data_IF_837796493551
#
_entry.id   IF_837796493551
#
_cell.length_a   1.000
_cell.length_b   1.000
_cell.length_c   1.000
_cell.angle_alpha   90.00
_cell.angle_beta   90.00
_cell.angle_gamma   90.00
#
_symmetry.space_group_name_H-M   'P 1'
#
loop_
_entity.id
_entity.type
_entity.pdbx_description
1 polymer ?
#
# COMPACT_ATOMS: atom_id res chain seq x y z
N UNK A 1 -17.38 -8.66 11.54
CA UNK A 1 -18.46 -9.41 12.61
C UNK A 1 -17.96 -8.83 13.78
N UNK A 2 -19.31 -9.09 14.33
CA UNK A 2 -19.51 -8.59 15.86
C UNK A 2 -20.60 -9.29 17.10
N UNK A 3 -20.52 -9.98 17.97
CA UNK A 3 -20.69 -10.66 18.98
C UNK A 3 -21.66 -10.20 19.19
N UNK A 4 -23.06 -10.33 19.73
CA UNK A 4 -24.25 -10.34 20.07
C UNK A 4 -24.37 -10.94 21.51
N UNK A 5 -25.36 -10.52 22.01
CA UNK A 5 -25.74 -10.80 23.15
C UNK A 5 -27.33 -12.01 23.14
N UNK A 6 -27.44 -12.40 21.33
CA UNK A 6 -28.45 -13.10 21.26
C UNK A 6 -28.12 -13.72 20.46
N UNK A 7 -28.43 -15.06 19.98
CA UNK A 7 -28.22 -15.57 18.44
C UNK A 7 -28.89 -14.78 17.60
N UNK A 8 -28.41 -15.03 15.98
CA UNK A 8 -29.19 -13.69 14.94
C UNK A 8 -28.70 -14.74 13.46
N UNK A 9 -29.01 -14.57 12.93
CA UNK A 9 -30.11 -14.69 12.01
C UNK A 9 -28.98 -14.12 10.50
N UNK A 10 -28.81 -14.56 9.47
CA UNK A 10 -28.46 -14.76 8.29
C UNK A 10 -29.08 -14.90 6.94
N UNK A 11 -29.56 -14.51 5.66
CA UNK A 11 -30.62 -14.97 5.22
C UNK A 11 -29.29 -16.58 4.20
N UNK A 12 -29.92 -17.60 4.60
CA UNK A 12 -29.34 -18.37 3.53
C UNK A 12 -29.55 -18.40 1.66
N UNK A 13 -28.76 -17.89 1.55
CA UNK A 13 -28.88 -17.49 -0.13
C UNK A 13 -27.36 -17.74 -0.56
N UNK A 14 -28.29 -17.76 -2.04
CA UNK A 14 -26.87 -18.21 -3.17
C UNK A 14 -26.47 -16.89 -3.73
N UNK A 15 -25.67 -16.25 -3.22
CA UNK A 15 -24.91 -15.00 -3.67
C UNK A 15 -24.71 -14.90 -4.79
N UNK A 16 -24.22 -15.96 -5.98
CA UNK A 16 -23.80 -16.93 -7.00
C UNK A 16 -22.24 -17.30 -6.61
N UNK A 17 -21.89 -17.04 -5.65
CA UNK A 17 -20.70 -18.01 -5.12
C UNK A 17 -21.37 -18.99 -4.31
N UNK A 18 -20.60 -19.86 -4.45
CA UNK A 18 -20.33 -21.58 -3.85
C UNK A 18 -19.24 -21.59 -2.76
N UNK A 19 -19.54 -21.89 -1.45
CA UNK A 19 -18.78 -22.13 -0.36
C UNK A 19 -19.11 -23.23 -0.03
N UNK A 20 -17.89 -24.09 0.53
CA UNK A 20 -17.91 -25.42 0.99
C UNK A 20 -17.04 -25.65 2.56
N UNK A 21 -16.62 -26.26 3.13
CA UNK A 21 -16.21 -26.72 4.42
C UNK A 21 -14.62 -26.49 3.89
N UNK A 22 -14.28 -26.72 2.59
CA UNK A 22 -13.13 -26.22 2.42
C UNK A 22 -12.36 -24.59 2.11
N UNK A 23 -13.38 -24.03 1.34
CA UNK A 23 -13.45 -22.96 0.89
C UNK A 23 -13.72 -21.85 1.97
N UNK A 24 -14.30 -22.37 2.82
CA UNK A 24 -14.99 -20.90 3.22
C UNK A 24 -14.05 -20.66 4.46
N UNK A 25 -13.85 -19.39 4.75
CA UNK A 25 -12.87 -18.74 5.87
C UNK A 25 -14.04 -18.35 6.91
N UNK A 26 -13.64 -18.76 8.44
CA UNK A 26 -14.24 -18.86 9.69
C UNK A 26 -13.87 -17.65 10.52
N UNK A 27 -13.90 -16.66 10.10
CA UNK A 27 -13.02 -15.31 10.75
C UNK A 27 -14.18 -14.86 11.31
N UNK A 28 -13.51 -14.30 12.50
CA UNK A 28 -14.54 -13.53 13.16
C UNK A 28 -14.48 -11.69 13.02
N UNK A 29 -13.30 -11.45 12.57
CA UNK A 29 -12.55 -9.79 12.52
C UNK A 29 -12.04 -10.41 10.74
N UNK A 30 -12.17 -9.10 10.01
CA UNK A 30 -11.51 -8.67 8.48
C UNK A 30 -10.25 -9.23 8.58
N UNK A 31 -10.30 -9.94 6.98
CA UNK A 31 -8.81 -10.52 6.51
C UNK A 31 -8.26 -9.70 5.79
N UNK A 32 -6.90 -9.52 5.95
CA UNK A 32 -6.46 -8.40 4.98
C UNK A 32 -5.80 -9.46 3.77
N UNK A 33 -5.81 -10.25 3.73
CA UNK A 33 -5.32 -11.47 3.02
C UNK A 33 -6.25 -11.37 1.98
N UNK A 34 -7.77 -11.29 2.10
CA UNK A 34 -8.84 -10.82 1.15
C UNK A 34 -8.78 -9.51 -0.33
N UNK A 35 -8.34 -10.31 -0.99
CA UNK A 35 -7.85 -8.88 -2.27
C UNK A 35 -8.64 -9.72 -3.32
N UNK A 36 -9.39 -8.96 -4.03
CA UNK A 36 -10.52 -9.24 -5.18
C UNK A 36 -10.13 -8.14 -6.09
N UNK A 37 -9.94 -8.51 -7.60
CA UNK A 37 -9.30 -7.73 -9.02
C UNK A 37 -7.71 -7.97 -9.35
N UNK A 38 -7.58 -9.44 -9.00
CA UNK A 38 -6.48 -9.55 -9.30
C UNK A 38 -6.91 -10.19 -11.15
N UNK A 39 -5.59 -9.79 -11.99
CA UNK A 39 -5.53 -9.55 -13.34
C UNK A 39 -6.91 -8.99 -13.70
N UNK A 40 -7.06 -7.91 -13.09
CA UNK A 40 -8.38 -7.23 -13.67
C UNK A 40 -7.77 -5.61 -13.57
N UNK A 41 -8.00 -4.66 -14.46
CA UNK A 41 -7.94 -3.21 -14.70
C UNK A 41 -8.76 -2.48 -13.77
N UNK A 42 -7.59 -1.98 -12.47
CA UNK A 42 -8.07 -1.28 -11.33
C UNK A 42 -8.76 0.02 -11.41
N UNK A 43 -8.99 0.18 -12.87
CA UNK A 43 -9.38 1.72 -12.89
C UNK A 43 -10.76 1.32 -13.59
N UNK A 44 -10.81 0.66 -15.05
CA UNK A 44 -12.18 0.28 -15.63
C UNK A 44 -12.66 -0.52 -15.20
N UNK A 45 -12.37 -1.40 -14.00
CA UNK A 45 -13.15 -2.72 -13.63
C UNK A 45 -13.22 -2.24 -11.94
N UNK A 46 -13.06 -0.86 -11.82
CA UNK A 46 -13.47 -1.17 -10.07
C UNK A 46 -14.36 -1.06 -9.58
N UNK A 47 -15.82 -0.64 -10.14
CA UNK A 47 -17.07 -1.39 -9.29
C UNK A 47 -17.12 -2.30 -9.29
N UNK A 48 -16.89 -3.31 -10.48
CA UNK A 48 -17.06 -4.56 -10.65
C UNK A 48 -16.31 -5.72 -9.33
N UNK A 49 -15.17 -5.28 -9.64
CA UNK A 49 -13.86 -5.51 -8.34
C UNK A 49 -14.87 -5.65 -6.88
N UNK A 50 -15.09 -4.04 -6.56
CA UNK A 50 -15.65 -3.93 -5.28
C UNK A 50 -16.89 -4.89 -5.28
N UNK A 51 -18.25 -4.73 -6.28
CA UNK A 51 -19.25 -5.60 -5.92
C UNK A 51 -18.92 -7.77 -6.15
N UNK A 52 -17.85 -8.04 -7.41
CA UNK A 52 -17.25 -9.03 -6.48
C UNK A 52 -16.66 -9.10 -5.48
N UNK A 53 -16.12 -8.39 -4.88
CA UNK A 53 -15.06 -8.37 -3.22
C UNK A 53 -17.07 -8.55 -2.42
N UNK A 54 -17.68 -7.76 -2.17
CA UNK A 54 -19.02 -7.59 -1.37
C UNK A 54 -19.76 -9.25 -2.00
N UNK A 55 -20.01 -9.70 -2.82
CA UNK A 55 -20.71 -10.87 -3.41
C UNK A 55 -19.72 -12.11 -2.34
N UNK A 56 -18.11 -11.99 -2.23
CA UNK A 56 -17.52 -12.67 -1.67
C UNK A 56 -17.54 -12.91 -0.51
N UNK A 57 -17.68 -11.79 0.52
CA UNK A 57 -18.30 -11.33 1.68
C UNK A 57 -19.36 -12.12 1.99
N UNK A 58 -20.71 -11.92 1.48
CA UNK A 58 -22.03 -12.08 1.53
C UNK A 58 -22.18 -14.04 1.57
N UNK A 59 -21.62 -14.32 0.47
CA UNK A 59 -21.51 -15.95 0.41
C UNK A 59 -20.98 -16.36 1.68
N UNK A 60 -19.65 -15.82 1.82
CA UNK A 60 -19.02 -16.88 2.69
C UNK A 60 -19.76 -16.57 4.24
N UNK A 61 -20.51 -15.46 4.38
CA UNK A 61 -20.93 -15.22 5.80
C UNK A 61 -22.37 -15.83 6.06
N UNK A 62 -22.69 -16.24 5.04
CA UNK A 62 -24.48 -16.94 4.27
C UNK A 62 -23.55 -18.38 4.74
N UNK A 63 -22.58 -18.80 4.04
CA UNK A 63 -22.35 -20.20 4.40
C UNK A 63 -21.83 -20.46 5.70
N UNK A 64 -21.12 -19.55 6.08
CA UNK A 64 -20.60 -20.09 7.92
C UNK A 64 -21.36 -19.68 8.91
N UNK A 65 -23.24 -18.68 8.62
CA UNK A 65 -23.97 -18.87 9.56
C UNK A 65 -24.60 -19.89 9.64
N UNK A 66 -24.79 -20.79 8.59
CA UNK A 66 -26.28 -21.20 7.71
C UNK A 66 -25.44 -22.91 7.72
N UNK A 67 -24.44 -23.28 7.11
CA UNK A 67 -24.26 -24.63 6.59
C UNK A 67 -22.79 -24.64 6.95
N UNK A 68 -21.71 -24.26 7.69
CA UNK A 68 -20.54 -24.81 8.64
C UNK A 68 -21.30 -25.62 9.47
N UNK A 69 -20.15 -26.72 9.36
CA UNK A 69 -20.10 -27.69 10.51
C UNK A 69 -19.55 -26.58 12.18
N UNK A 70 -19.25 -25.79 11.89
CA UNK A 70 -19.14 -24.53 12.64
C UNK A 70 -19.81 -23.71 13.35
N UNK A 71 -21.04 -23.42 12.54
CA UNK A 71 -22.34 -22.58 12.52
C UNK A 71 -22.92 -22.34 13.82
N UNK A 72 -23.06 -23.16 14.85
CA UNK A 72 -22.83 -22.42 16.45
C UNK A 72 -21.68 -21.78 17.07
N UNK A 73 -20.85 -21.79 16.75
CA UNK A 73 -19.84 -21.15 17.47
C UNK A 73 -20.10 -19.46 16.78
N UNK A 74 -20.47 -19.19 15.71
CA UNK A 74 -21.05 -18.21 14.96
C UNK A 74 -22.39 -17.37 15.21
N UNK A 75 -23.08 -18.56 16.10
CA UNK A 75 -25.08 -18.48 16.03
C UNK A 75 -24.73 -16.83 16.48
N UNK A 76 -23.98 -16.21 17.69
CA UNK A 76 -24.06 -14.87 18.28
C UNK A 76 -23.37 -13.70 17.62
N UNK A 77 -22.53 -14.07 16.18
CA UNK A 77 -22.17 -13.38 15.12
C UNK A 77 -23.07 -12.68 14.45
N UNK A 78 -23.02 -11.29 14.34
CA UNK A 78 -23.74 -10.63 13.26
C UNK A 78 -22.71 -10.35 11.60
N UNK A 79 -23.08 -9.84 11.02
CA UNK A 79 -22.12 -9.07 9.85
C UNK A 79 -22.51 -7.96 10.10
N UNK A 80 -21.61 -7.22 11.23
CA UNK A 80 -21.90 -5.71 11.29
C UNK A 80 -21.70 -4.41 9.86
N UNK A 81 -20.63 -4.65 9.08
CA UNK A 81 -20.20 -3.70 8.45
C UNK A 81 -19.73 -4.71 7.15
N UNK A 82 -19.71 -4.44 5.74
CA UNK A 82 -18.84 -4.57 4.59
C UNK A 82 -18.89 -3.02 4.37
N UNK A 83 -16.84 -2.65 3.70
CA UNK A 83 -17.35 -1.74 3.00
C UNK A 83 -17.62 -1.66 1.83
N UNK A 84 -18.13 -0.43 1.53
CA UNK A 84 -19.09 -0.31 0.21
C UNK A 84 -18.20 -0.19 -0.57
N UNK A 85 -16.69 1.41 -0.42
CA UNK A 85 -15.63 1.36 -1.30
C UNK A 85 -14.58 0.36 -0.99
N UNK A 86 -14.03 -0.05 -1.77
CA UNK A 86 -12.49 -0.99 -1.86
C UNK A 86 -11.41 -0.45 -1.59
N UNK A 87 -11.11 -0.99 -0.72
CA UNK A 87 -9.49 -0.18 -0.29
C UNK A 87 -8.72 -0.79 -1.33
N UNK A 88 -8.56 0.23 -1.85
CA UNK A 88 -7.40 0.07 -3.61
C UNK A 88 -6.26 0.44 -3.03
N UNK A 89 -5.22 -0.52 -3.35
CA UNK A 89 -3.95 -0.38 -2.91
C UNK A 89 -3.31 0.41 -3.74
N UNK A 90 -3.20 -0.01 -5.09
CA UNK A 90 -2.19 0.49 -6.20
C UNK A 90 -3.38 0.88 -7.69
N UNK A 91 -2.94 1.64 -8.03
CA UNK A 91 -3.83 2.60 -9.10
C UNK A 91 -2.86 3.05 -10.17
N UNK A 92 -3.38 4.06 -10.36
CA UNK A 92 -2.19 5.05 -11.41
C UNK A 92 -0.97 5.76 -10.46
N UNK A 93 0.05 5.58 -11.24
CA UNK A 93 1.30 5.82 -10.75
C UNK A 93 1.53 7.09 -12.33
N UNK A 94 1.98 8.66 -11.39
CA UNK A 94 2.64 9.31 -12.24
C UNK A 94 3.96 9.26 -12.75
N UNK A 95 4.50 10.17 -13.71
CA UNK A 95 5.65 10.40 -14.15
C UNK A 95 6.04 11.54 -13.60
N UNK A 96 7.77 10.92 -12.99
CA UNK A 96 8.84 12.06 -12.51
C UNK A 96 9.61 12.08 -14.04
N UNK A 97 10.65 12.65 -13.27
CA UNK A 97 11.77 12.78 -14.51
C UNK A 97 12.61 11.55 -13.72
N UNK A 98 12.14 10.85 -12.94
CA UNK A 98 13.03 9.92 -12.57
C UNK A 98 12.13 8.14 -12.11
N UNK A 99 12.34 7.12 -12.78
CA UNK A 99 11.34 6.15 -12.23
C UNK A 99 12.31 5.46 -11.60
N UNK A 100 11.70 5.19 -10.60
CA UNK A 100 12.89 4.14 -9.39
C UNK A 100 11.98 2.35 -9.73
N UNK A 101 13.11 1.98 -10.06
CA UNK A 101 12.85 0.25 -10.27
C UNK A 101 13.22 -0.40 -9.23
N UNK A 102 13.18 -1.50 -9.45
CA UNK A 102 13.44 -2.67 -8.85
C UNK A 102 14.97 -2.84 -8.41
N UNK A 103 15.39 -2.41 -9.97
CA UNK A 103 16.96 -2.62 -9.73
C UNK A 103 18.12 -1.28 -8.71
N UNK A 104 16.98 -0.44 -8.14
CA UNK A 104 17.97 0.61 -7.95
C UNK A 104 17.78 0.30 -6.19
N UNK A 105 16.43 -0.89 -5.96
CA UNK A 105 16.43 -0.97 -5.00
C UNK A 105 17.46 -1.62 -4.26
N UNK A 106 17.68 -3.34 -5.63
CA UNK A 106 18.31 -4.53 -4.91
C UNK A 106 20.00 -4.18 -4.94
N UNK A 107 20.37 -3.37 -6.01
CA UNK A 107 22.09 -2.60 -6.14
C UNK A 107 21.72 -1.53 -4.76
N UNK A 108 21.07 -0.92 -4.64
CA UNK A 108 21.41 -0.01 -3.37
C UNK A 108 21.75 1.63 -4.32
N UNK A 109 21.17 1.77 -5.28
CA UNK A 109 21.77 3.09 -6.18
C UNK A 109 21.85 4.00 -5.31
N UNK A 110 23.01 4.62 -5.22
CA UNK A 110 23.47 6.12 -4.78
C UNK A 110 23.05 6.77 -5.66
N UNK A 111 21.65 7.85 -5.16
CA UNK A 111 21.38 9.09 -5.74
C UNK A 111 21.49 10.27 -5.33
N UNK A 112 22.17 11.02 -6.48
CA UNK A 112 22.52 12.10 -6.04
C UNK A 112 21.41 13.46 -5.36
N UNK A 113 20.37 13.04 -5.09
CA UNK A 113 18.91 13.46 -5.01
C UNK A 113 18.27 12.89 -3.91
N UNK A 114 18.90 11.80 -3.45
CA UNK A 114 18.21 11.09 -2.49
C UNK A 114 17.58 12.04 -1.59
N UNK A 115 16.08 11.49 -1.17
CA UNK A 115 15.37 12.24 -0.16
C UNK A 115 14.68 11.78 0.87
N UNK A 116 14.70 10.60 1.06
CA UNK A 116 14.44 9.80 2.23
C UNK A 116 14.84 8.38 2.30
N UNK A 117 15.28 7.65 3.14
CA UNK A 117 15.23 6.23 3.07
C UNK A 117 14.50 5.34 3.46
N UNK A 118 14.31 4.03 2.99
CA UNK A 118 13.68 3.10 3.48
C UNK A 118 13.95 2.06 4.08
N UNK A 119 13.48 0.80 4.41
CA UNK A 119 13.98 -0.63 4.53
C UNK A 119 12.95 -1.50 4.60
N UNK A 120 12.06 -1.16 4.05
CA UNK A 120 11.17 -1.92 4.07
C UNK A 120 11.18 -3.01 2.39
N UNK A 121 10.87 -4.44 2.92
CA UNK A 121 11.05 -5.53 1.44
C UNK A 121 10.42 -5.14 0.70
N UNK A 122 10.47 -5.64 -0.71
CA UNK A 122 9.77 -5.41 -1.54
C UNK A 122 9.06 -6.45 -1.41
N UNK A 123 7.53 -6.49 -1.23
CA UNK A 123 6.18 -7.03 -0.73
C UNK A 123 5.36 -6.99 -1.95
N UNK A 124 5.30 -8.49 -2.10
CA UNK A 124 3.89 -8.08 -3.68
C UNK A 124 3.52 -9.55 -3.43
N UNK A 125 2.02 -9.17 -3.54
CA UNK A 125 0.78 -9.97 -3.96
C UNK A 125 0.33 -10.85 -4.72
N UNK A 126 0.20 -11.55 -4.72
CA UNK A 126 -0.34 -12.55 -5.66
C UNK A 126 -1.41 -13.64 -5.14
N UNK A 127 -2.35 -13.90 -6.18
CA UNK A 127 -3.34 -15.28 -5.93
C UNK A 127 -2.98 -16.41 -5.10
N UNK A 128 -3.75 -16.87 -4.21
CA UNK A 128 -3.09 -17.91 -3.26
C UNK A 128 -3.88 -18.80 -4.44
N UNK A 129 -2.93 -20.05 -4.58
CA UNK A 129 -3.17 -21.14 -5.69
C UNK A 129 -3.71 -21.89 -5.15
N UNK A 130 -4.66 -22.35 -3.64
CA UNK A 130 -5.63 -23.11 -3.21
C UNK A 130 -7.05 -22.07 -3.88
N UNK A 131 -6.64 -21.04 -3.42
CA UNK A 131 -8.14 -20.17 -3.93
C UNK A 131 -8.19 -20.31 -5.37
N UNK A 132 -7.09 -20.18 -6.10
CA UNK A 132 -7.03 -20.38 -7.86
C UNK A 132 -7.66 -22.06 -8.31
N UNK A 133 -7.28 -22.28 -7.82
CA UNK A 133 -7.95 -23.94 -8.21
C UNK A 133 -9.33 -23.89 -7.63
N UNK A 134 -10.40 -23.34 -6.77
CA UNK A 134 -11.94 -23.24 -6.82
C UNK A 134 -12.21 -21.91 -7.38
N UNK A 135 -11.68 -20.84 -7.23
CA UNK A 135 -11.84 -19.91 -8.23
C UNK A 135 -10.94 -19.27 -9.37
N UNK A 136 -11.30 -19.76 -10.19
CA UNK A 136 -10.41 -19.18 -11.17
C UNK A 136 -10.96 -18.33 -12.39
N UNK A 137 -9.89 -17.58 -12.11
CA UNK A 137 -10.36 -15.93 -12.44
C UNK A 137 -10.76 -15.22 -11.77
N UNK A 138 -11.31 -15.60 -10.48
CA UNK A 138 -12.33 -14.80 -9.61
C UNK A 138 -11.69 -15.17 -8.29
N UNK A 139 -10.12 -14.99 -8.38
CA UNK A 139 -9.48 -15.07 -6.91
C UNK A 139 -9.78 -14.27 -6.21
N UNK A 140 -9.86 -14.69 -4.72
CA UNK A 140 -10.57 -13.24 -3.46
C UNK A 140 -9.50 -13.53 -2.70
N UNK A 141 -8.56 -14.69 -2.39
CA UNK A 141 -7.46 -14.83 -1.26
C UNK A 141 -6.07 -14.06 -2.02
N UNK A 142 -4.48 -13.30 -1.26
CA UNK A 142 -3.74 -13.19 -1.78
C UNK A 142 -2.48 -13.83 -1.11
N UNK A 143 -1.40 -14.39 -1.37
CA UNK A 143 -0.44 -14.49 -0.89
C UNK A 143 0.56 -13.23 -1.06
N UNK A 144 1.52 -13.08 0.38
CA UNK A 144 2.58 -12.37 0.11
C UNK A 144 4.03 -12.69 -0.51
N UNK A 145 4.63 -12.48 -1.14
CA UNK A 145 5.94 -12.72 -1.27
C UNK A 145 7.26 -11.49 -1.24
N UNK A 146 7.70 -11.64 -0.10
CA UNK A 146 8.80 -10.36 0.29
C UNK A 146 10.01 -10.86 0.01
N UNK A 147 10.71 -9.67 -0.85
CA UNK A 147 12.30 -10.04 -1.65
C UNK A 147 12.54 -9.29 0.30
N UNK A 148 13.35 -9.20 0.56
CA UNK A 148 14.34 -8.22 1.74
C UNK A 148 15.70 -7.83 1.45
N UNK A 149 15.40 -6.09 1.05
CA UNK A 149 16.38 -5.27 1.00
C UNK A 149 16.85 -4.59 2.29
N UNK A 150 18.39 -4.33 1.66
CA UNK A 150 19.26 -3.05 2.58
C UNK A 150 18.18 -1.89 2.20
N UNK A 151 18.51 -1.01 3.48
CA UNK A 151 18.55 0.82 3.66
C UNK A 151 18.35 1.12 2.72
N UNK A 152 17.73 1.98 1.13
CA UNK A 152 18.03 2.38 0.39
C UNK A 152 17.03 3.67 0.14
N UNK A 153 17.46 5.00 -0.87
CA UNK A 153 17.34 6.02 -0.61
C UNK A 153 16.30 5.87 -1.98
N UNK A 154 14.88 6.92 -1.94
CA UNK A 154 14.19 7.16 -3.01
C UNK A 154 14.83 8.53 -3.08
N UNK A 155 15.14 8.74 -5.05
CA UNK A 155 15.59 10.08 -5.49
C UNK A 155 14.41 11.14 -5.63
N UNK A 156 14.41 12.25 -4.95
CA UNK A 156 13.67 13.73 -4.68
C UNK A 156 12.91 13.71 -6.74
N UNK A 157 13.41 13.10 -7.51
CA UNK A 157 13.09 13.33 -8.93
C UNK A 157 11.92 12.46 -9.36
N UNK A 158 11.15 11.51 -8.22
CA UNK A 158 10.17 11.13 -8.46
C UNK A 158 8.90 11.38 -7.33
N UNK A 159 9.36 12.63 -6.67
CA UNK A 159 8.19 13.08 -6.20
C UNK A 159 7.62 14.37 -6.86
N UNK A 160 8.25 14.86 -8.10
CA UNK A 160 7.39 15.54 -8.87
C UNK A 160 6.91 14.83 -10.21
N UNK A 161 5.70 15.82 -10.93
CA UNK A 161 5.31 15.11 -12.10
C UNK A 161 6.72 15.99 -12.85
N UNK A 162 6.62 15.48 -14.05
CA UNK A 162 7.64 15.66 -15.65
C UNK A 162 7.28 16.54 -16.59
N UNK A 163 6.02 16.55 -16.65
CA UNK A 163 4.75 17.51 -17.46
C UNK A 163 4.28 18.45 -17.14
N UNK A 164 4.00 18.07 -15.86
CA UNK A 164 3.39 19.61 -14.94
C UNK A 164 4.01 19.98 -14.00
N UNK A 165 4.59 21.21 -13.65
CA UNK A 165 5.27 22.17 -13.71
C UNK A 165 5.21 22.47 -12.30
N UNK A 166 3.76 21.94 -11.64
CA UNK A 166 3.89 22.58 -10.03
C UNK A 166 3.18 21.52 -9.29
N UNK A 167 3.06 20.13 -9.51
CA UNK A 167 2.96 19.20 -9.18
C UNK A 167 3.97 18.54 -8.84
N UNK A 168 3.27 18.06 -7.38
CA UNK A 168 4.45 16.98 -6.47
C UNK A 168 3.21 15.99 -6.52
N UNK A 169 4.24 14.92 -5.72
CA UNK A 169 3.68 13.37 -5.73
C UNK A 169 4.17 12.69 -4.18
N UNK A 170 3.21 12.69 -3.51
CA UNK A 170 3.61 11.83 -2.23
C UNK A 170 2.42 10.87 -1.98
N UNK A 171 2.96 9.86 -1.85
CA UNK A 171 2.10 8.52 -1.93
C UNK A 171 2.29 7.22 -2.43
N UNK A 172 1.39 6.39 -2.74
CA UNK A 172 1.21 5.38 -3.83
C UNK A 172 1.37 5.88 -5.00
N UNK A 173 1.12 7.20 -5.88
CA UNK A 173 1.10 7.53 -7.09
C UNK A 173 2.33 8.26 -7.75
N UNK A 174 3.64 7.89 -6.48
CA UNK A 174 4.56 8.64 -6.91
C UNK A 174 5.72 7.77 -8.42
N UNK A 175 6.26 8.44 -8.89
CA UNK A 175 7.08 7.74 -10.08
C UNK A 175 8.11 6.60 -9.76
N UNK A 176 7.41 5.38 -10.55
CA UNK A 176 8.01 3.87 -9.45
C UNK A 176 7.57 2.58 -10.55
N UNK A 177 8.03 1.67 -10.68
CA UNK A 177 7.60 0.38 -11.41
C UNK A 177 6.16 -0.04 -10.31
N UNK A 178 5.70 -0.59 -10.80
CA UNK A 178 4.93 -1.88 -9.85
C UNK A 178 5.58 -2.61 -9.08
N UNK A 179 6.80 -3.05 -9.15
CA UNK A 179 7.94 -4.10 -7.91
C UNK A 179 8.19 -3.41 -7.27
N UNK A 180 9.03 -2.01 -7.19
CA UNK A 180 9.60 -0.95 -6.70
C UNK A 180 8.59 -0.66 -5.59
N UNK A 181 7.51 -0.41 -5.85
CA UNK A 181 6.28 0.55 -5.32
C UNK A 181 5.76 -0.85 -4.15
N UNK A 182 6.08 -1.82 -4.09
CA UNK A 182 5.92 -2.69 -3.13
C UNK A 182 6.75 -2.87 -1.95
N UNK A 183 7.73 -2.12 -1.96
CA UNK A 183 9.14 -1.78 -0.83
C UNK A 183 8.74 -0.13 -0.48
N UNK A 184 7.99 0.63 -1.26
CA UNK A 184 7.94 2.30 -0.98
C UNK A 184 6.50 2.85 -0.45
N UNK A 185 5.20 1.93 -0.27
CA UNK A 185 4.09 2.13 -0.28
C UNK A 185 3.70 2.23 0.83
N UNK A 186 3.93 1.81 2.09
CA UNK A 186 3.81 1.65 3.24
C UNK A 186 3.72 2.81 4.00
N UNK A 187 2.87 3.00 5.16
CA UNK A 187 2.69 4.27 5.31
C UNK A 187 3.33 5.17 6.17
N UNK A 188 4.75 4.52 6.53
CA UNK A 188 5.12 5.65 7.38
C UNK A 188 6.31 6.46 5.96
N UNK A 189 6.68 5.22 5.10
CA UNK A 189 7.71 6.08 3.52
C UNK A 189 6.89 7.40 3.39
N UNK A 190 5.32 6.47 3.26
CA UNK A 190 4.86 8.07 2.41
C UNK A 190 4.69 8.96 2.93
N UNK A 191 4.72 9.14 4.93
CA UNK A 191 4.14 10.08 5.39
C UNK A 191 6.03 11.16 5.20
N UNK A 192 7.05 10.27 4.73
CA UNK A 192 8.17 10.88 4.67
C UNK A 192 8.27 11.62 3.06
N UNK A 193 7.68 10.94 2.44
CA UNK A 193 7.39 11.86 1.08
C UNK A 193 6.66 13.36 1.41
N UNK A 194 5.95 13.21 2.29
CA UNK A 194 4.93 13.96 2.21
C UNK A 194 5.78 15.46 3.19
N UNK A 195 6.70 14.85 4.39
CA UNK A 195 7.81 15.85 4.43
C UNK A 195 8.50 16.24 3.45
N UNK A 196 9.42 15.44 2.75
CA UNK A 196 10.18 16.13 1.75
C UNK A 196 9.38 16.98 0.29
N UNK A 197 8.41 16.57 0.41
CA UNK A 197 7.30 17.80 -0.48
C UNK A 197 7.13 18.71 -0.30
N UNK A 198 6.74 18.84 1.24
CA UNK A 198 6.90 20.37 2.26
C UNK A 198 7.56 21.09 2.38
N UNK A 199 8.75 20.23 2.23
CA UNK A 199 10.36 21.14 2.11
C UNK A 199 10.65 21.89 1.26
N UNK A 200 10.19 21.20 -0.42
CA UNK A 200 10.47 21.04 -1.06
C UNK A 200 9.48 22.57 -1.90
N UNK A 201 8.26 22.61 -1.45
CA UNK A 201 7.29 23.40 -1.56
C UNK A 201 7.98 24.61 -1.38
N UNK A 202 8.03 24.93 0.06
CA UNK A 202 8.54 25.84 0.73
C UNK A 202 9.96 26.80 0.35
N UNK A 203 10.62 25.89 -0.65
CA UNK A 203 11.67 26.61 -1.47
C UNK A 203 11.24 27.05 -2.80
N UNK A 204 10.19 25.97 -3.36
CA UNK A 204 9.61 26.32 -4.62
C UNK A 204 8.57 27.94 -4.21
N UNK A 205 8.32 28.30 -2.81
CA UNK A 205 8.00 29.29 -2.83
C UNK A 205 8.95 30.42 -2.67
N UNK A 206 10.19 29.93 -1.87
CA UNK A 206 11.01 31.03 -1.14
C UNK A 206 11.98 31.72 -2.51
N UNK A 207 12.30 30.52 -3.48
CA UNK A 207 13.11 30.94 -4.76
C UNK A 207 12.13 31.22 -5.98
N UNK A 208 10.71 31.24 -5.74
CA UNK A 208 9.81 31.46 -6.88
C UNK A 208 10.32 30.56 -8.40
N UNK A 209 10.76 29.41 -7.84
CA UNK A 209 11.00 28.24 -8.85
C UNK A 209 9.62 27.11 -8.95
N UNK A 210 9.70 26.19 -9.54
CA UNK A 210 9.25 24.74 -9.79
C UNK A 210 9.93 23.50 -9.30
N UNK A 211 9.04 22.58 -9.07
CA UNK A 211 9.55 21.58 -8.37
C UNK A 211 11.10 21.05 -9.26
N UNK A 212 11.23 20.72 -10.06
CA UNK A 212 12.41 20.79 -10.99
C UNK A 212 13.37 21.62 -10.89
N UNK A 213 12.99 22.80 -10.77
CA UNK A 213 14.04 23.93 -10.41
C UNK A 213 14.43 23.29 -9.03
N UNK A 214 14.07 22.86 -8.38
CA UNK A 214 14.32 22.58 -6.63
C UNK A 214 15.40 21.94 -7.03
N UNK A 215 15.26 20.61 -7.69
CA UNK A 215 16.05 19.71 -8.30
C UNK A 215 17.45 20.23 -8.74
N UNK A 216 17.14 21.12 -9.94
CA UNK A 216 18.24 21.74 -10.65
C UNK A 216 19.26 22.59 -10.10
N UNK A 217 18.76 23.13 -8.88
CA UNK A 217 18.78 24.93 -8.07
C UNK A 217 19.63 24.66 -6.66
N UNK A 218 18.88 23.97 -6.25
CA UNK A 218 18.45 24.30 -4.61
C UNK A 218 18.23 22.80 -3.99
N UNK A 219 18.67 21.86 -5.03
CA UNK A 219 19.28 20.30 -4.49
C UNK A 219 19.57 20.23 -2.78
N UNK A 220 20.47 21.59 -2.61
CA UNK A 220 20.87 21.69 -1.72
C UNK A 220 20.95 22.52 -0.12
N UNK A 221 20.07 22.95 -0.47
CA UNK A 221 18.87 23.81 0.01
C UNK A 221 17.60 22.72 1.02
N UNK A 222 17.38 22.40 -0.02
CA UNK A 222 16.30 21.04 0.27
C UNK A 222 17.46 20.09 1.00
N UNK A 223 18.50 19.78 1.01
CA UNK A 223 19.24 18.71 1.81
C UNK A 223 19.52 18.85 3.28
N UNK A 224 19.84 20.51 3.02
CA UNK A 224 20.00 21.18 4.47
C UNK A 224 18.59 21.05 5.48
N UNK A 225 17.59 20.83 4.09
CA UNK A 225 16.36 21.14 5.51
C UNK A 225 16.14 19.64 5.94
N UNK A 226 16.13 18.72 5.00
CA UNK A 226 15.89 17.01 5.47
C UNK A 226 16.69 17.29 6.13
N UNK A 227 17.94 17.51 7.04
CA UNK A 227 19.17 17.18 7.28
C UNK A 227 18.42 18.10 9.34
N UNK A 228 17.92 19.14 8.75
CA UNK A 228 17.15 19.87 10.25
C UNK A 228 15.86 19.02 10.32
N UNK A 229 15.17 18.14 9.43
CA UNK A 229 13.77 17.17 9.88
C UNK A 229 12.81 18.60 10.23
N UNK A 230 11.44 18.01 10.46
CA UNK A 230 10.04 19.04 10.35
C UNK A 230 10.81 19.88 12.32
N UNK A 231 11.68 19.42 12.71
CA UNK A 231 11.40 20.35 14.05
C UNK A 231 10.80 21.02 15.01
N UNK A 232 9.58 19.81 15.21
CA UNK A 232 8.74 19.94 16.10
C UNK A 232 8.66 18.95 17.45
N UNK A 233 9.13 19.71 18.19
CA UNK A 233 9.77 19.27 19.66
C UNK A 233 8.59 18.56 20.59
N UNK A 234 7.69 18.63 19.88
CA UNK A 234 5.98 17.90 20.48
C UNK A 234 5.58 16.13 19.88
N UNK A 235 6.92 15.83 18.88
CA UNK A 235 6.45 14.74 19.03
C UNK A 235 5.98 13.30 19.95
N UNK A 236 4.88 12.97 19.04
CA UNK A 236 4.74 11.45 20.43
C UNK A 236 6.09 10.50 20.57
N UNK A 237 5.91 10.22 21.78
CA UNK A 237 7.03 9.24 22.26
C UNK A 237 8.43 9.39 21.53
N UNK A 238 9.13 10.90 21.48
CA UNK A 238 10.27 11.34 21.48
C UNK A 238 11.02 11.10 20.12
N UNK A 239 9.96 10.78 19.47
CA UNK A 239 10.47 10.61 18.07
C UNK A 239 10.97 11.74 17.36
N UNK A 240 12.35 11.61 16.63
CA UNK A 240 13.40 12.77 15.89
C UNK A 240 12.82 12.14 14.55
N UNK A 241 12.48 13.11 14.05
CA UNK A 241 12.79 12.88 12.82
C UNK A 241 13.68 13.22 11.82
N UNK A 242 14.09 12.23 10.81
CA UNK A 242 14.89 12.66 9.90
C UNK A 242 16.50 12.77 10.33
N UNK A 243 16.95 12.26 12.05
CA UNK A 243 17.94 11.82 12.83
C UNK A 243 18.33 10.72 11.87
N UNK A 244 19.70 10.80 11.99
CA UNK A 244 20.49 9.86 11.20
C UNK A 244 20.35 9.16 9.87
N UNK A 245 19.78 10.24 8.73
CA UNK A 245 20.72 10.25 7.40
C UNK A 245 21.84 9.54 6.78
N UNK A 246 22.65 8.70 7.80
CA UNK A 246 23.73 8.06 7.19
C UNK A 246 22.94 6.62 7.10
N UNK A 247 22.67 6.31 6.20
CA UNK A 247 22.81 5.15 4.71
C UNK A 247 24.10 4.42 4.72
N UNK A 248 24.54 3.78 5.83
CA UNK A 248 25.87 3.23 5.91
C UNK A 248 25.33 1.99 4.70
N UNK A 249 26.19 2.46 3.63
CA UNK A 249 25.89 0.66 2.88
C UNK A 249 26.90 -0.28 3.49
N UNK A 250 25.79 -0.99 3.57
CA UNK A 250 26.30 -2.49 4.26
C UNK A 250 26.40 -3.20 2.96
N UNK A 251 27.66 -3.70 2.90
CA UNK A 251 28.26 -4.59 1.66
C UNK A 251 26.91 -5.36 1.48
N UNK A 252 26.78 -6.10 0.26
CA UNK A 252 25.68 -6.88 0.10
C UNK A 252 26.55 -8.66 0.48
N UNK A 253 25.94 -8.74 1.60
CA UNK A 253 26.71 -10.18 1.84
C UNK A 253 25.87 -11.14 0.86
N UNK A 254 26.90 -11.77 0.01
CA UNK A 254 26.90 -12.84 -0.99
C UNK A 254 26.18 -14.35 -0.81
#
# INVERSE_FOLDING_TARGET
>A
SVKQPKPTTFPSFNYGITFTEATAEKIFRGEWTWETGMNKNQINDFEQIRDYGMLVAYSNWSYVKNQSVDRKKFANYKLEWVAYVAGKRESRRLLGDYILSEHDLSKVVDHEDASFPTSWSIDLHYPDSVNSIHFPGNEFKAITKQMVLYPHAVPYRCLYSRNIDNLFMAGRNISVTHVALGAIRVMRTTGMMGEVVGMAASLCKQFNTTPRGVYQYHLKDLKELMKKGVGNPNLPNNQTYNEGWNLEKKPVVK
#
